data_IF_664529537875
#
_entry.id   IF_664529537875
#
_cell.length_a   1.000
_cell.length_b   1.000
_cell.length_c   1.000
_cell.angle_alpha   90.00
_cell.angle_beta   90.00
_cell.angle_gamma   90.00
#
_symmetry.space_group_name_H-M   'P 1'
#
loop_
_entity.id
_entity.type
_entity.pdbx_description
1 polymer ?
#
# COMPACT_ATOMS: atom_id res chain seq x y z
N UNK A 1 8.10 18.39 10.37
CA UNK A 1 6.89 18.10 8.60
C UNK A 1 6.71 17.14 8.83
N UNK A 2 5.35 16.54 8.43
CA UNK A 2 4.55 15.13 9.03
C UNK A 2 4.35 14.28 7.41
N UNK A 3 4.90 13.20 7.41
CA UNK A 3 4.87 12.06 6.68
C UNK A 3 3.36 11.12 6.66
N UNK A 4 2.48 11.01 5.79
CA UNK A 4 1.70 9.61 6.02
C UNK A 4 2.43 8.06 6.54
N UNK A 5 1.78 7.08 7.05
CA UNK A 5 2.63 5.81 6.96
C UNK A 5 1.39 5.13 7.31
N UNK A 6 1.72 4.10 6.62
CA UNK A 6 0.84 2.65 6.62
C UNK A 6 1.55 1.61 7.57
N UNK A 7 0.51 0.18 7.89
CA UNK A 7 0.49 -0.77 8.85
C UNK A 7 0.18 -2.19 7.68
N UNK A 8 1.07 -3.00 8.04
CA UNK A 8 0.81 -4.19 7.82
C UNK A 8 -0.88 -4.75 8.21
N UNK A 9 -1.50 -4.72 8.54
CA UNK A 9 -2.77 -5.45 9.10
C UNK A 9 -3.45 -6.86 9.23
N UNK A 10 -2.93 -7.04 7.89
CA UNK A 10 -2.86 -9.03 7.96
C UNK A 10 -2.15 -9.44 6.73
N UNK A 11 -1.82 -10.91 7.04
CA UNK A 11 -0.86 -11.51 5.98
C UNK A 11 -1.55 -13.17 5.62
N UNK A 12 -1.71 -13.09 4.53
CA UNK A 12 -2.45 -14.68 4.26
C UNK A 12 -0.98 -15.67 3.65
N UNK A 13 -0.81 -16.08 4.63
CA UNK A 13 0.50 -17.66 4.25
C UNK A 13 0.28 -18.56 2.83
N UNK A 14 -1.45 -18.76 2.77
CA UNK A 14 -1.76 -19.23 1.42
C UNK A 14 -0.88 -19.15 0.16
N UNK A 15 -1.44 -17.21 -0.10
CA UNK A 15 -1.31 -16.70 -1.00
C UNK A 15 0.57 -15.95 -0.91
N UNK A 16 0.77 -16.06 0.30
CA UNK A 16 1.96 -14.92 0.48
C UNK A 16 1.59 -13.48 -0.02
N UNK A 17 0.44 -12.86 0.80
CA UNK A 17 0.01 -11.70 0.46
C UNK A 17 0.26 -10.93 2.10
N UNK A 18 0.18 -9.47 1.88
CA UNK A 18 0.20 -9.13 2.91
C UNK A 18 -1.27 -7.89 2.65
N UNK A 19 -1.55 -7.41 3.81
CA UNK A 19 -2.49 -6.21 3.48
C UNK A 19 -1.95 -4.93 3.97
N UNK A 20 -1.80 -3.90 3.79
CA UNK A 20 -1.49 -2.68 4.12
C UNK A 20 -2.86 -1.51 4.21
N UNK A 21 -2.74 -1.05 5.13
CA UNK A 21 -3.65 0.28 5.38
C UNK A 21 -3.31 1.32 6.04
N UNK A 22 -4.06 2.72 5.54
CA UNK A 22 -3.57 4.07 6.49
C UNK A 22 -4.25 3.49 7.98
N UNK A 23 -5.69 2.72 7.63
CA UNK A 23 -5.93 2.39 9.58
C UNK A 23 -5.68 1.80 9.78
N UNK A 24 -5.02 1.72 11.47
CA UNK A 24 -4.40 0.79 12.09
C UNK A 24 -5.61 0.11 12.84
N UNK A 25 -5.48 -1.32 12.95
CA UNK A 25 -6.55 -2.02 14.08
C UNK A 25 -6.27 -1.15 15.47
N UNK A 26 -7.43 -1.30 15.95
CA UNK A 26 -7.66 -0.83 17.53
C UNK A 26 -6.38 -1.25 18.59
N UNK A 27 -5.65 -0.05 19.04
CA UNK A 27 -4.64 -0.90 19.90
C UNK A 27 -3.91 -0.93 19.25
N UNK A 28 -2.92 -0.47 18.41
CA UNK A 28 -1.79 -0.92 17.63
C UNK A 28 -1.19 -0.11 18.25
N UNK A 29 -1.34 1.40 18.33
CA UNK A 29 -0.28 2.41 18.83
C UNK A 29 -0.78 3.51 19.39
N UNK A 30 -2.35 3.31 19.83
CA UNK A 30 -2.94 4.34 19.99
C UNK A 30 -3.92 5.45 18.99
N UNK A 31 -2.93 5.45 17.66
CA UNK A 31 -3.49 5.73 16.46
C UNK A 31 -4.33 5.42 15.69
N UNK A 32 -5.37 5.40 15.64
CA UNK A 32 -6.44 4.35 14.69
C UNK A 32 -6.06 5.40 13.39
N UNK A 33 -6.29 6.51 12.90
CA UNK A 33 -5.88 6.76 11.52
C UNK A 33 -4.71 7.45 11.19
N UNK A 34 -4.31 7.41 9.83
CA UNK A 34 -3.44 8.09 9.08
C UNK A 34 -4.19 9.06 8.43
N UNK A 35 -3.69 10.22 8.33
CA UNK A 35 -3.78 11.44 7.35
C UNK A 35 -3.07 11.49 5.95
N UNK A 36 -4.08 10.83 5.33
CA UNK A 36 -3.49 10.72 3.83
C UNK A 36 -3.44 12.42 2.99
N UNK A 37 -3.99 13.32 3.64
CA UNK A 37 -4.01 14.31 2.93
C UNK A 37 -2.57 15.30 3.05
N UNK A 38 -2.01 15.48 4.40
CA UNK A 38 -1.22 16.15 4.92
C UNK A 38 0.12 15.25 5.75
N UNK A 39 -0.34 13.88 6.01
CA UNK A 39 0.44 13.76 6.84
C UNK A 39 0.09 13.46 8.40
N UNK A 40 0.65 12.13 9.12
CA UNK A 40 0.26 12.17 10.55
C UNK A 40 1.82 11.96 11.49
N UNK A 41 3.00 11.56 10.78
CA UNK A 41 3.86 11.26 11.38
C UNK A 41 5.04 11.87 11.35
N UNK A 42 5.92 12.38 12.57
CA UNK A 42 7.04 13.22 12.36
C UNK A 42 8.07 12.61 11.49
N UNK A 43 8.75 13.16 10.23
CA UNK A 43 9.66 12.91 9.00
C UNK A 43 10.75 12.68 9.68
N UNK A 44 11.22 13.24 10.91
CA UNK A 44 11.98 12.36 11.90
C UNK A 44 12.14 11.50 12.76
N UNK A 45 11.15 10.44 12.71
CA UNK A 45 10.73 9.66 13.46
C UNK A 45 11.84 8.39 12.27
N UNK A 46 12.34 7.20 13.24
CA UNK A 46 13.15 6.45 12.48
C UNK A 46 12.19 5.42 12.40
N UNK A 47 11.48 4.76 10.92
CA UNK A 47 10.77 4.31 10.72
C UNK A 47 11.24 3.61 9.00
N UNK A 48 10.58 1.75 8.99
CA UNK A 48 11.25 1.55 7.50
C UNK A 48 10.22 2.20 6.49
N UNK A 49 10.70 1.82 5.16
CA UNK A 49 10.16 2.68 4.12
C UNK A 49 9.77 0.86 3.89
N UNK A 50 8.62 1.21 3.17
CA UNK A 50 7.69 0.10 2.35
C UNK A 50 8.34 0.58 0.80
N UNK A 51 9.38 -0.37 0.46
CA UNK A 51 9.63 -0.40 -0.82
C UNK A 51 8.70 -1.99 -1.71
N UNK A 52 8.33 -1.27 -2.95
CA UNK A 52 8.01 -2.23 -4.06
C UNK A 52 8.87 -2.89 -4.97
N UNK A 53 8.33 -3.59 -5.98
CA UNK A 53 8.80 -4.15 -6.92
C UNK A 53 7.85 -4.21 -8.16
N UNK A 54 7.80 -3.56 -8.78
CA UNK A 54 6.01 -3.63 -9.62
C UNK A 54 6.35 -4.54 -10.85
N UNK A 55 6.44 -5.94 -10.87
CA UNK A 55 5.81 -7.15 -11.92
C UNK A 55 4.80 -6.72 -12.50
N UNK A 56 3.58 -6.62 -12.48
CA UNK A 56 2.39 -6.95 -13.16
C UNK A 56 1.91 -7.81 -12.80
N UNK A 57 2.59 -8.57 -11.35
CA UNK A 57 1.41 -10.42 -11.11
C UNK A 57 0.22 -10.06 -10.82
N UNK A 58 -0.21 -10.84 -11.39
CA UNK A 58 -1.64 -10.90 -11.31
C UNK A 58 -2.53 -10.77 -9.81
N UNK A 59 -3.34 -10.76 -9.22
CA UNK A 59 -3.92 -11.02 -8.13
C UNK A 59 -4.31 -12.24 -7.94
N UNK A 60 -4.07 -12.91 -6.79
CA UNK A 60 -4.35 -13.88 -6.26
C UNK A 60 -5.28 -14.57 -6.12
N UNK A 61 -6.31 -15.86 -6.02
CA UNK A 61 -8.09 -15.60 -5.61
C UNK A 61 -8.04 -15.92 -4.51
N UNK A 62 -7.88 -14.67 -4.10
CA UNK A 62 -8.52 -14.46 -1.90
C UNK A 62 -9.79 -13.48 -2.30
N UNK A 63 -10.58 -13.72 -1.48
CA UNK A 63 -11.80 -13.09 -1.58
C UNK A 63 -11.57 -11.77 -0.81
N UNK A 64 -11.68 -10.65 -1.48
CA UNK A 64 -12.01 -9.27 -1.46
C UNK A 64 -13.46 -8.93 -0.53
N UNK A 65 -13.85 -9.46 0.47
CA UNK A 65 -15.27 -9.26 1.06
C UNK A 65 -15.22 -7.94 1.36
N UNK A 66 -16.46 -7.26 1.37
CA UNK A 66 -16.66 -5.99 1.67
C UNK A 66 -17.35 -6.18 3.25
N UNK A 67 -16.64 -5.87 4.04
CA UNK A 67 -17.66 -6.03 5.55
C UNK A 67 -18.99 -5.36 5.78
N UNK A 68 -19.23 -4.72 4.92
CA UNK A 68 -20.66 -4.38 4.51
C UNK A 68 -20.45 -2.60 5.16
N UNK A 69 -19.40 -1.98 4.73
CA UNK A 69 -19.73 -0.46 4.33
C UNK A 69 -20.45 0.28 3.94
N UNK A 70 -22.33 0.21 4.97
CA UNK A 70 -22.93 0.88 3.94
C UNK A 70 -22.93 2.60 3.57
N UNK A 71 -21.73 2.98 4.80
CA UNK A 71 -21.53 4.57 4.66
C UNK A 71 -20.14 5.04 3.86
N UNK A 72 -19.45 4.31 3.13
CA UNK A 72 -18.35 4.19 2.68
C UNK A 72 -18.58 4.75 1.81
N UNK A 73 -17.42 6.32 1.10
CA UNK A 73 -17.73 6.99 0.49
C UNK A 73 -17.54 6.87 -0.98
N UNK A 74 -16.14 5.59 -1.17
CA UNK A 74 -16.32 4.36 -2.73
C UNK A 74 -16.28 2.93 -2.14
N UNK A 75 -16.66 2.22 -3.09
CA UNK A 75 -16.90 1.03 -2.76
C UNK A 75 -15.95 0.01 -1.98
N UNK A 76 -15.69 -0.77 -1.53
CA UNK A 76 -14.75 -1.78 -0.27
C UNK A 76 -13.41 -1.82 -1.31
N UNK A 77 -13.45 -2.38 -2.41
CA UNK A 77 -12.57 -2.82 -3.21
C UNK A 77 -11.82 -1.50 -3.74
N UNK A 78 -12.19 -0.32 -3.88
CA UNK A 78 -11.75 0.79 -3.58
C UNK A 78 -10.51 1.08 -2.78
N UNK A 79 -10.56 0.75 -1.40
CA UNK A 79 -9.48 0.86 -0.37
C UNK A 79 -8.85 -0.76 -0.20
N UNK A 80 -9.30 -1.86 -0.79
CA UNK A 80 -8.26 -2.60 -0.42
C UNK A 80 -7.99 -3.54 -2.24
N UNK A 81 -7.25 -2.54 -2.51
CA UNK A 81 -6.91 -3.13 -4.51
C UNK A 81 -5.32 -3.73 -3.85
N UNK A 82 -4.78 -3.94 -5.42
CA UNK A 82 -4.22 -4.89 -5.47
C UNK A 82 -3.09 -4.31 -5.77
N UNK A 83 -1.40 -4.13 -5.07
CA UNK A 83 -0.19 -3.73 -5.42
C UNK A 83 0.58 -4.26 -6.98
N UNK A 84 0.11 -5.45 -8.04
CA UNK A 84 0.38 -5.75 -8.90
C UNK A 84 2.10 -5.88 -8.62
N UNK A 85 2.18 -6.73 -7.77
CA UNK A 85 3.72 -7.10 -7.43
C UNK A 85 4.11 -7.00 -6.03
N UNK A 86 5.72 -7.37 -5.64
CA UNK A 86 6.10 -7.75 -4.17
C UNK A 86 6.73 -6.14 -3.93
N UNK A 87 6.50 -6.47 -1.95
CA UNK A 87 6.52 -5.58 -1.19
C UNK A 87 7.62 -6.23 -0.33
N UNK A 88 8.17 -5.00 0.53
CA UNK A 88 9.70 -5.38 1.39
C UNK A 88 9.42 -4.24 1.56
N UNK A 89 10.04 -4.33 3.27
CA UNK A 89 10.40 -2.97 4.20
C UNK A 89 11.96 -3.06 4.81
N UNK A 90 12.19 -1.85 4.33
CA UNK A 90 13.61 -1.56 4.54
C UNK A 90 13.63 -1.70 6.08
N UNK A 91 15.53 -1.46 6.85
CA UNK A 91 15.54 -1.18 8.27
C UNK A 91 15.31 0.24 8.31
N UNK A 92 14.94 0.46 9.64
CA UNK A 92 14.22 1.50 10.05
C UNK A 92 15.07 3.27 10.05
N UNK A 93 14.55 4.21 9.31
CA UNK A 93 15.39 5.63 8.46
C UNK A 93 14.47 6.62 8.98
N UNK A 94 15.22 7.73 9.03
CA UNK A 94 14.21 9.42 9.19
C UNK A 94 13.58 9.25 7.69
N UNK A 95 12.83 10.02 7.48
CA UNK A 95 12.17 10.02 6.21
C UNK A 95 12.80 11.34 5.99
N UNK A 96 13.40 12.48 6.88
CA UNK A 96 13.74 13.75 6.59
C UNK A 96 14.98 13.78 5.78
N UNK A 97 16.01 12.37 5.90
CA UNK A 97 16.99 12.04 5.19
C UNK A 97 17.12 12.16 3.45
N UNK A 98 15.74 12.29 2.89
CA UNK A 98 15.59 12.09 1.56
C UNK A 98 15.17 13.14 1.16
N UNK A 99 15.25 14.05 -0.30
CA UNK A 99 14.98 15.12 -0.57
C UNK A 99 13.77 15.03 -1.46
N UNK A 100 14.17 14.00 -2.20
CA UNK A 100 13.36 13.33 -3.51
C UNK A 100 12.56 12.22 -3.84
N UNK A 101 11.59 11.63 -3.83
CA UNK A 101 10.70 10.91 -4.72
C UNK A 101 12.11 9.45 -5.19
N UNK A 102 13.41 10.35 -5.78
CA UNK A 102 14.26 9.64 -6.39
C UNK A 102 15.20 9.50 -5.60
N UNK A 103 15.75 9.95 -4.51
CA UNK A 103 16.13 9.55 -3.69
C UNK A 103 15.87 8.52 -2.84
N UNK A 104 14.32 7.97 -2.63
CA UNK A 104 13.98 7.11 -2.00
C UNK A 104 13.84 5.70 -2.81
N UNK A 105 13.96 5.98 -3.60
CA UNK A 105 14.08 5.20 -5.53
C UNK A 105 15.23 4.12 -5.25
N UNK A 106 16.35 5.51 -5.25
CA UNK A 106 17.38 5.01 -4.88
C UNK A 106 18.29 4.09 -3.73
N UNK A 107 17.18 4.61 -2.78
CA UNK A 107 17.72 3.66 -1.06
C UNK A 107 16.83 2.60 -1.78
N UNK A 108 15.63 2.12 -1.70
CA UNK A 108 14.43 0.70 -2.12
C UNK A 108 15.98 0.15 -2.91
N UNK A 109 16.70 1.00 -4.03
CA UNK A 109 17.24 -0.27 -5.10
C UNK A 109 18.25 -0.59 -4.85
N UNK A 110 19.27 0.75 -3.74
CA UNK A 110 20.64 -0.35 -3.01
C UNK A 110 19.89 -1.27 -1.58
N UNK A 111 18.85 -1.40 -1.59
CA UNK A 111 18.51 -1.77 -0.41
C UNK A 111 17.82 -3.99 -0.86
N UNK A 112 17.08 -4.21 -1.85
CA UNK A 112 16.84 -5.19 -2.60
C UNK A 112 16.83 -5.40 -3.94
N UNK A 113 18.07 -4.42 -4.82
CA UNK A 113 18.24 -4.49 -6.15
C UNK A 113 17.56 -3.33 -7.30
N UNK A 114 17.83 -3.94 -8.47
CA UNK A 114 16.87 -3.31 -9.21
C UNK A 114 15.63 -3.41 -9.52
N UNK A 115 14.85 -2.17 -9.89
CA UNK A 115 13.53 -2.26 -9.95
C UNK A 115 12.67 -2.00 -8.74
N UNK A 116 12.94 -2.31 -7.21
CA UNK A 116 12.75 -1.68 -6.24
C UNK A 116 12.75 -0.18 -6.01
N UNK A 117 11.48 0.60 -5.81
CA UNK A 117 10.99 1.76 -6.07
C UNK A 117 10.09 2.07 -4.60
N UNK A 118 9.39 3.55 -4.34
CA UNK A 118 8.92 3.82 -3.61
C UNK A 118 7.56 4.14 -4.64
N UNK A 119 6.66 3.10 -4.35
CA UNK A 119 5.06 4.00 -4.94
C UNK A 119 3.84 4.68 -4.14
N UNK A 120 3.18 5.28 -4.97
CA UNK A 120 1.94 6.13 -4.41
C UNK A 120 1.04 4.81 -4.14
N UNK A 121 0.24 5.81 -2.84
CA UNK A 121 -0.74 4.39 -2.58
C UNK A 121 -1.83 4.08 -3.37
N UNK A 122 -2.26 5.50 -4.30
CA UNK A 122 -3.24 5.43 -4.95
C UNK A 122 -2.72 3.90 -6.23
N UNK A 123 -1.42 4.50 -6.70
CA UNK A 123 -1.23 3.73 -7.84
C UNK A 123 -1.01 2.14 -7.15
N UNK A 124 -0.55 1.96 -5.77
CA UNK A 124 -0.89 0.36 -5.49
C UNK A 124 -2.05 -0.14 -5.12
N UNK A 125 -3.11 0.10 -5.07
CA UNK A 125 -4.44 0.04 -4.55
C UNK A 125 -5.18 0.22 -5.94
N UNK A 126 -4.38 -1.07 -6.84
CA UNK A 126 -5.19 -1.24 -8.13
C UNK A 126 -6.70 -2.05 -7.83
N UNK A 127 -7.70 -2.06 -8.75
CA UNK A 127 -9.33 -2.41 -8.63
C UNK A 127 -10.07 -2.44 -9.92
N UNK A 128 -10.83 -3.17 -10.11
CA UNK A 128 -11.58 -3.31 -10.91
C UNK A 128 -13.28 -3.31 -10.34
N UNK A 129 -14.28 -2.52 -10.87
CA UNK A 129 -15.85 -2.58 -10.72
C UNK A 129 -16.20 -3.97 -10.36
N UNK A 130 -16.74 -3.97 -9.02
CA UNK A 130 -16.97 -5.24 -8.93
C UNK A 130 -16.29 -6.66 -8.59
N UNK A 131 -15.00 -6.28 -7.98
CA UNK A 131 -13.90 -7.54 -7.99
C UNK A 131 -13.99 -7.96 -5.87
N UNK A 132 -14.90 -7.14 -5.21
CA UNK A 132 -15.64 -7.43 -3.81
C UNK A 132 -17.06 -8.39 -4.33
N UNK A 133 -17.51 -8.59 -5.43
CA UNK A 133 -19.04 -9.00 -5.35
C UNK A 133 -19.01 -10.74 -4.78
N UNK A 134 -20.00 -11.22 -5.20
CA UNK A 134 -20.61 -12.05 -4.33
C UNK A 134 -19.35 -13.35 -3.87
N UNK A 135 -18.52 -13.35 -4.67
CA UNK A 135 -17.51 -14.05 -4.81
C UNK A 135 -15.82 -13.59 -3.90
N UNK A 136 -15.73 -12.39 -4.13
CA UNK A 136 -14.62 -11.87 -4.30
C UNK A 136 -13.62 -12.12 -5.24
N UNK A 137 -13.76 -13.07 -5.98
CA UNK A 137 -12.87 -13.81 -6.89
C UNK A 137 -12.92 -13.85 -8.45
N UNK A 138 -13.73 -13.14 -8.94
CA UNK A 138 -14.29 -12.60 -9.93
C UNK A 138 -12.58 -12.17 -10.41
N UNK A 139 -11.90 -11.22 -10.28
CA UNK A 139 -10.96 -10.55 -11.00
C UNK A 139 -9.95 -10.94 -10.33
N UNK A 140 -9.48 -12.14 -10.50
CA UNK A 140 -8.00 -12.87 -10.40
C UNK A 140 -7.78 -13.98 -11.26
N UNK A 141 -5.88 -14.24 -11.14
CA UNK A 141 -5.17 -14.87 -12.03
C UNK A 141 -5.32 -13.90 -13.38
N UNK A 142 -5.58 -15.22 -14.64
CA UNK A 142 -5.88 -14.59 -15.78
C UNK A 142 -6.93 -13.93 -16.11
N UNK A 143 -8.08 -13.42 -15.08
CA UNK A 143 -9.01 -12.36 -14.99
C UNK A 143 -8.97 -10.99 -15.00
N UNK A 144 -7.69 -10.80 -13.84
CA UNK A 144 -7.12 -9.58 -13.68
C UNK A 144 -6.53 -9.61 -14.95
N UNK A 145 -5.88 -9.61 -15.70
CA UNK A 145 -5.01 -9.64 -17.21
C UNK A 145 -6.28 -9.86 -18.13
N UNK A 146 -6.85 -10.28 -18.29
CA UNK A 146 -7.63 -9.89 -19.31
C UNK A 146 -8.58 -8.57 -19.34
N UNK A 147 -8.81 -8.38 -18.33
CA UNK A 147 -9.21 -7.12 -17.76
C UNK A 147 -8.65 -5.72 -17.67
N UNK A 148 -7.34 -5.72 -17.94
CA UNK A 148 -6.45 -4.75 -17.79
C UNK A 148 -6.77 -3.82 -18.19
N UNK A 149 -7.84 -3.09 -19.11
CA UNK A 149 -8.43 -2.26 -19.67
C UNK A 149 -9.21 -1.32 -18.51
N UNK A 150 -9.84 -2.21 -17.86
CA UNK A 150 -10.62 -2.08 -16.60
C UNK A 150 -10.40 -1.82 -15.39
N UNK A 151 -9.07 -1.18 -15.27
CA UNK A 151 -7.91 -1.25 -13.72
C UNK A 151 -8.23 -0.22 -13.16
N UNK A 152 -8.82 0.53 -12.41
CA UNK A 152 -8.35 1.86 -11.54
C UNK A 152 -7.81 2.07 -10.52
N UNK A 153 -7.26 3.33 -10.10
CA UNK A 153 -6.74 3.85 -8.86
C UNK A 153 -7.50 3.65 -7.99
N UNK A 154 -6.96 3.27 -6.56
CA UNK A 154 -7.85 3.48 -5.22
C UNK A 154 -7.38 4.01 -4.25
N UNK A 155 -6.98 3.52 -2.94
CA UNK A 155 -6.85 4.45 -1.80
C UNK A 155 -7.00 4.02 -0.63
N UNK A 156 -5.99 4.38 0.52
CA UNK A 156 -6.15 4.25 1.57
C UNK A 156 -5.84 2.35 2.52
N UNK A 157 -5.40 1.86 1.25
CA UNK A 157 -5.09 0.55 1.41
C UNK A 157 -4.98 -0.81 0.63
N UNK A 158 -4.04 -1.40 -0.05
CA UNK A 158 -4.17 -2.46 -0.59
C UNK A 158 -3.31 -4.06 -0.05
N UNK A 159 -3.49 -4.79 -1.41
CA UNK A 159 -2.89 -5.93 -1.02
C UNK A 159 -1.96 -6.19 -1.84
N UNK A 160 -0.45 -6.61 -1.94
CA UNK A 160 0.31 -6.97 -2.38
C UNK A 160 1.08 -8.57 -1.62
N UNK A 161 2.16 -8.93 -3.02
CA UNK A 161 3.23 -10.23 -2.14
C UNK A 161 4.27 -10.06 -0.79
N UNK A 162 4.13 -10.77 -0.37
CA UNK A 162 5.53 -9.96 1.02
C UNK A 162 5.07 -10.82 2.09
N UNK A 163 6.29 -10.75 2.74
CA UNK A 163 6.26 -10.88 4.02
C UNK A 163 6.76 -10.00 4.99
N UNK A 164 6.17 -9.06 4.48
CA UNK A 164 6.74 -7.48 5.82
C UNK A 164 6.10 -7.41 7.61
N UNK A 165 7.33 -7.29 8.07
CA UNK A 165 6.60 -6.81 9.56
C UNK A 165 5.35 -6.60 9.58
N UNK A 166 4.73 -7.15 11.04
CA UNK A 166 3.50 -6.12 11.08
C UNK A 166 3.77 -5.57 12.58
N UNK A 167 4.52 -4.96 13.43
CA UNK A 167 4.87 -4.49 14.61
C UNK A 167 5.48 -2.99 14.94
N UNK A 168 5.26 -2.39 13.13
CA UNK A 168 5.82 -1.26 12.77
C UNK A 168 4.89 -0.56 12.24
N UNK A 169 4.66 0.69 12.03
CA UNK A 169 4.37 1.90 10.64
C UNK A 169 5.55 1.43 9.60
N UNK A 170 4.85 2.11 8.55
CA UNK A 170 6.11 2.27 7.42
C UNK A 170 5.81 3.48 6.96
N UNK A 171 7.08 3.94 6.37
CA UNK A 171 6.65 5.50 5.40
C UNK A 171 6.20 4.75 4.11
N UNK A 172 5.69 5.45 3.60
CA UNK A 172 4.58 5.20 2.44
C UNK A 172 4.60 6.58 1.49
N UNK A 173 4.97 6.50 0.25
CA UNK A 173 4.60 7.64 -0.53
C UNK A 173 2.96 7.98 -0.82
N UNK A 174 3.13 9.23 -0.83
CA UNK A 174 1.62 9.19 -1.30
C UNK A 174 1.60 10.05 -2.77
N UNK A 175 0.53 10.29 -3.63
CA UNK A 175 0.26 10.87 -4.86
C UNK A 175 0.07 12.28 -4.85
N UNK A 176 0.77 12.66 -6.48
CA UNK A 176 1.10 14.11 -6.68
C UNK A 176 0.52 15.38 -6.02
N UNK A 177 -0.66 15.31 -5.93
CA UNK A 177 -1.92 16.24 -5.50
C UNK A 177 -1.53 16.08 -3.72
N UNK A 178 -1.07 15.31 -3.05
CA UNK A 178 -1.09 15.68 -1.63
C UNK A 178 0.19 15.50 -1.07
N UNK A 179 0.57 16.56 -0.05
CA UNK A 179 1.49 16.99 0.93
C UNK A 179 1.76 15.81 2.21
N UNK A 180 1.19 14.35 1.57
CA UNK A 180 1.04 13.59 2.78
C UNK A 180 2.65 12.79 2.65
N UNK A 181 3.80 13.11 2.16
CA UNK A 181 4.86 12.79 1.85
C UNK A 181 6.34 13.69 2.41
N UNK A 182 7.49 12.92 3.08
CA UNK A 182 8.32 13.04 3.68
C UNK A 182 9.15 14.02 2.94
N UNK A 183 9.49 13.52 1.56
CA UNK A 183 10.31 13.89 0.76
C UNK A 183 9.26 14.55 -0.33
N UNK A 184 9.89 15.30 -1.29
CA UNK A 184 9.42 15.76 -2.54
C UNK A 184 9.16 14.61 -4.02
N UNK A 185 8.18 15.43 -4.45
CA UNK A 185 8.12 14.33 -5.64
C UNK A 185 8.67 14.75 -6.62
#
# INVERSE_FOLDING_TARGET
>A
KTGMTFIKTTHDSRFGIDNFSCHAPAGFDGVKTCNAYTGDTDCETALPVLCVNIDNSPRPAYPVIDPGCTSCAMPYWFYFGWGRGNVASTTPVKASQFQTRQDVDAFCTLTFGTGWIVESWNEMSKWISGMGGADGLTYSGSEWTANADKIQSGGWGFFAYGNVRNDTRLWMHGPLDQSSTCWAH
#
